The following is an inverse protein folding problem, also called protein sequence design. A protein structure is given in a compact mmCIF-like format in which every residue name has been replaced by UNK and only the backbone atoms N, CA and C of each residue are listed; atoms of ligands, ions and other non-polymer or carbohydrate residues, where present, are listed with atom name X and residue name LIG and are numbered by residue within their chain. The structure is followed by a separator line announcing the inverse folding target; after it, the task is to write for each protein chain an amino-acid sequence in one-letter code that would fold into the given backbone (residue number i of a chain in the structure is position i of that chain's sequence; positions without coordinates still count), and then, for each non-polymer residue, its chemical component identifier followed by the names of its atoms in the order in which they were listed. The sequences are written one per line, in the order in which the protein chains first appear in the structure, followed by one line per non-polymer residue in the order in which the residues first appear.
data_IF_907868852242
#
_entry.id   IF_907868852242
#
_cell.length_a   1.000
_cell.length_b   1.000
_cell.length_c   1.000
_cell.angle_alpha   90.00
_cell.angle_beta   90.00
_cell.angle_gamma   90.00
#
_symmetry.space_group_name_H-M   'P 1'
#
loop_
_entity.id
_entity.type
_entity.pdbx_description
1 polymer ?
#
# COMPACT_ATOMS: atom_id res chain seq x y z
N UNK A 1 -1.44 10.81 -3.56
CA UNK A 1 -2.53 10.61 -2.23
C UNK A 1 -1.95 9.24 -1.55
N UNK A 2 -2.80 8.89 -0.30
CA UNK A 2 -2.41 7.76 0.62
C UNK A 2 -3.73 6.94 0.14
N UNK A 3 -3.25 5.80 0.00
CA UNK A 3 -4.67 4.55 -0.49
C UNK A 3 -4.00 3.75 0.89
N UNK A 4 -5.17 2.67 1.31
CA UNK A 4 -4.70 1.85 2.26
C UNK A 4 -5.19 0.62 1.77
N UNK A 5 -5.05 -0.94 1.56
CA UNK A 5 -5.37 -1.77 1.24
C UNK A 5 -5.59 -2.47 2.65
N UNK A 6 -6.34 -4.01 2.93
CA UNK A 6 -5.84 -4.91 3.93
C UNK A 6 -7.07 -4.97 4.43
N UNK A 7 -7.36 -5.59 5.85
CA UNK A 7 -8.31 -5.71 6.42
C UNK A 7 -7.63 -5.07 7.90
N UNK A 8 -8.54 -4.50 8.71
CA UNK A 8 -8.05 -3.88 10.21
C UNK A 8 -7.73 -5.40 11.02
N UNK A 9 -8.23 -6.24 11.01
CA UNK A 9 -7.64 -7.57 12.00
C UNK A 9 -6.23 -7.91 11.54
N UNK A 10 -5.54 -8.01 10.47
CA UNK A 10 -4.70 -8.70 10.09
C UNK A 10 -3.21 -7.70 10.01
N UNK A 11 -3.44 -7.41 8.90
CA UNK A 11 -2.33 -6.43 8.06
C UNK A 11 -2.90 -5.08 7.05
N UNK A 12 -2.42 -4.12 7.02
CA UNK A 12 -2.76 -3.02 6.34
C UNK A 12 -1.76 -2.35 5.67
N UNK A 13 -1.69 -2.17 4.68
CA UNK A 13 -0.67 -1.36 3.70
C UNK A 13 -1.00 -0.11 3.16
N UNK A 14 -0.06 0.70 3.80
CA UNK A 14 -0.20 1.67 3.05
C UNK A 14 0.61 2.68 1.77
N UNK A 15 0.07 2.66 0.91
CA UNK A 15 0.18 2.80 -0.48
C UNK A 15 0.05 4.24 -1.07
N UNK A 16 1.17 4.94 -0.97
CA UNK A 16 1.39 6.80 -1.53
C UNK A 16 1.67 6.58 -2.88
N UNK A 17 1.20 6.93 -3.12
CA UNK A 17 0.81 7.52 -4.84
C UNK A 17 1.17 9.03 -5.46
N UNK A 18 1.46 9.44 -6.58
CA UNK A 18 1.35 10.83 -6.84
C UNK A 18 0.23 11.30 -6.91
N UNK A 19 -0.72 10.33 -7.76
CA UNK A 19 -1.82 10.87 -8.10
C UNK A 19 -2.79 9.65 -8.19
N UNK A 20 -4.31 10.19 -8.06
CA UNK A 20 -5.23 8.44 -8.08
C UNK A 20 -5.15 7.46 -8.77
N UNK A 21 -5.21 6.29 -8.00
CA UNK A 21 -4.73 4.91 -8.86
C UNK A 21 -6.06 4.45 -9.34
N UNK A 22 -6.13 4.40 -10.98
CA UNK A 22 -7.04 3.80 -11.87
C UNK A 22 -7.72 2.91 -11.19
N UNK A 23 -8.55 2.11 -11.05
CA UNK A 23 -9.30 0.90 -11.44
C UNK A 23 -8.71 -0.55 -11.34
N UNK A 24 -8.14 -0.27 -12.87
CA UNK A 24 -6.87 -1.17 -13.26
C UNK A 24 -5.85 -1.74 -12.00
N UNK A 25 -5.31 -0.96 -11.98
CA UNK A 25 -3.82 -0.63 -11.35
C UNK A 25 -4.47 -1.23 -9.12
N UNK A 26 -5.78 -1.06 -9.13
CA UNK A 26 -6.37 -1.45 -7.74
C UNK A 26 -6.43 -2.49 -7.83
N UNK A 27 -7.23 -3.30 -9.01
CA UNK A 27 -7.44 -4.28 -9.12
C UNK A 27 -5.82 -5.31 -9.03
N UNK A 28 -4.62 -4.69 -9.59
CA UNK A 28 -3.34 -5.67 -9.57
C UNK A 28 -2.89 -5.54 -8.20
N UNK A 29 -3.28 -4.47 -7.79
CA UNK A 29 -2.57 -4.00 -6.00
C UNK A 29 -3.48 -4.97 -5.11
N UNK A 30 -4.87 -5.12 -5.31
CA UNK A 30 -5.36 -6.19 -4.55
C UNK A 30 -4.57 -7.65 -4.77
N UNK A 31 -4.76 -8.14 -5.66
CA UNK A 31 -3.80 -8.80 -6.08
C UNK A 31 -2.50 -9.12 -5.89
N UNK A 32 -2.00 -8.22 -5.53
CA UNK A 32 -0.39 -8.30 -5.19
C UNK A 32 0.10 -8.25 -3.90
N UNK A 33 -1.21 -8.23 -2.93
CA UNK A 33 -1.13 -7.69 -1.78
C UNK A 33 -2.21 -8.60 -1.06
N UNK A 34 -2.18 -10.05 -1.89
CA UNK A 34 -2.95 -11.24 -1.55
C UNK A 34 -4.21 -11.54 -0.99
N UNK A 35 -5.05 -10.48 -2.11
CA UNK A 35 -6.32 -10.28 -1.83
C UNK A 35 -7.05 -9.67 -1.27
N UNK A 36 -6.27 -8.73 -0.64
CA UNK A 36 -6.38 -7.46 0.18
C UNK A 36 -6.99 -6.35 -0.30
N UNK A 37 -7.92 -6.06 0.05
CA UNK A 37 -9.22 -5.33 -1.15
C UNK A 37 -8.97 -3.38 -0.28
N UNK A 38 -9.04 -2.64 -1.06
CA UNK A 38 -8.69 -1.37 -1.26
C UNK A 38 -9.91 -0.71 0.18
N UNK A 39 -9.37 -0.40 1.31
CA UNK A 39 -10.05 0.23 2.25
C UNK A 39 -10.95 1.93 1.59
N UNK A 40 -12.13 1.96 1.76
CA UNK A 40 -12.38 3.91 1.64
C UNK A 40 -12.39 4.40 2.47
N UNK A 41 -11.31 4.34 3.66
CA UNK A 41 -11.30 5.27 4.39
C UNK A 41 -9.95 6.20 4.09
N UNK A 42 -9.66 7.09 3.94
CA UNK A 42 -8.70 7.87 4.62
C UNK A 42 -7.77 8.03 5.68
N UNK A 43 -8.13 7.74 6.78
CA UNK A 43 -8.07 7.63 8.05
C UNK A 43 -8.13 6.55 8.74
N UNK A 44 -7.44 5.65 9.09
CA UNK A 44 -7.78 4.42 10.02
C UNK A 44 -6.92 5.00 11.52
N UNK A 45 -8.24 4.63 12.47
CA UNK A 45 -8.03 5.05 14.11
C UNK A 45 -7.90 3.73 14.40
N UNK A 46 -6.81 3.41 14.65
CA UNK A 46 -6.40 1.69 15.71
C UNK A 46 -5.18 1.70 16.01
N UNK A 47 -4.93 1.18 16.63
CA UNK A 47 -2.97 0.92 17.02
C UNK A 47 -2.35 -0.11 15.79
N UNK A 48 -1.37 0.44 15.64
CA UNK A 48 -0.32 -0.56 14.24
C UNK A 48 0.90 -0.28 14.78
N UNK A 49 1.89 -1.74 14.25
CA UNK A 49 3.22 -1.65 14.30
C UNK A 49 3.47 -1.32 13.02
N UNK A 50 4.78 -1.11 12.66
CA UNK A 50 5.32 -0.77 11.72
C UNK A 50 6.81 -0.18 11.74
N UNK A 51 7.44 0.30 10.59
CA UNK A 51 8.47 1.05 10.52
C UNK A 51 8.45 2.76 10.80
N UNK A 52 9.17 2.73 11.24
CA UNK A 52 9.29 4.75 11.77
C UNK A 52 8.73 5.57 10.46
N UNK A 53 8.24 6.72 10.68
CA UNK A 53 7.14 6.94 9.20
C UNK A 53 8.59 8.18 8.38
N UNK A 54 9.73 8.06 9.12
CA UNK A 54 11.46 8.29 8.82
C UNK A 54 12.01 7.74 7.61
N UNK A 55 11.50 6.64 8.23
CA UNK A 55 12.51 5.40 7.71
C UNK A 55 11.67 4.97 6.91
N UNK A 56 12.69 4.74 5.31
CA UNK A 56 12.03 3.42 4.12
C UNK A 56 12.59 2.16 4.23
N UNK A 57 11.55 1.02 4.88
CA UNK A 57 12.09 -0.52 5.33
C UNK A 57 13.01 -1.18 3.80
N UNK A 58 13.48 -1.60 3.88
CA UNK A 58 13.72 -2.79 2.41
C UNK A 58 12.76 -3.47 1.97
N UNK A 59 11.90 -3.98 2.55
CA UNK A 59 10.80 -4.31 1.85
C UNK A 59 9.92 -3.58 1.12
N UNK A 60 9.75 -2.28 1.85
CA UNK A 60 9.08 -0.90 0.84
C UNK A 60 9.37 -0.72 -0.27
N UNK A 61 11.39 -0.80 -0.34
CA UNK A 61 11.82 -0.48 -1.83
C UNK A 61 11.38 -1.92 -2.92
N UNK A 62 11.66 -3.22 -2.20
CA UNK A 62 10.98 -4.13 -2.97
C UNK A 62 9.40 -4.10 -3.32
N UNK A 63 8.79 -3.82 -2.37
CA UNK A 63 7.49 -3.89 -3.05
C UNK A 63 7.13 -2.46 -3.94
N UNK A 64 7.88 -1.15 -4.41
CA UNK A 64 7.86 -0.10 -5.20
C UNK A 64 8.08 -0.81 -6.26
N UNK A 65 9.49 -1.46 -6.31
CA UNK A 65 9.79 -2.11 -7.68
C UNK A 65 9.01 -2.85 -8.17
N UNK A 66 8.42 -3.96 -7.15
CA UNK A 66 7.42 -4.99 -7.65
C UNK A 66 6.46 -4.30 -8.96
N UNK A 67 5.81 -3.48 -7.76
CA UNK A 67 4.44 -2.42 -8.34
C UNK A 67 5.11 -1.77 -9.70
N UNK A 68 6.39 -1.15 -10.25
CA UNK A 68 6.97 -0.63 -11.30
C UNK A 68 6.88 -1.76 -12.28
N UNK A 69 7.44 -2.74 -12.17
CA UNK A 69 7.55 -4.36 -13.04
C UNK A 69 6.28 -4.71 -13.18
N UNK A 70 5.17 -4.41 -12.49
CA UNK A 70 4.03 -4.82 -12.73
C UNK A 70 3.22 -3.45 -13.69
N UNK A 71 4.01 -2.49 -14.14
CA UNK A 71 3.45 -1.25 -15.20
C UNK A 71 2.61 -0.36 -14.41
N UNK A 72 2.10 -0.44 -12.71
CA UNK A 72 2.02 0.73 -12.02
C UNK A 72 3.12 1.41 -11.52
N UNK A 73 2.75 2.75 -12.47
CA UNK A 73 3.66 3.84 -12.15
C UNK A 73 3.25 4.87 -11.18
N UNK A 74 4.26 5.50 -10.39
CA UNK A 74 3.62 6.54 -9.59
C UNK A 74 3.34 6.40 -8.71
N UNK A 75 3.88 5.07 -8.29
CA UNK A 75 3.55 4.64 -6.71
C UNK A 75 4.82 5.36 -6.55
N UNK A 76 5.04 6.20 -5.07
CA UNK A 76 6.17 6.64 -4.20
C UNK A 76 6.78 5.94 -3.16
N UNK A 77 5.66 4.63 -2.30
CA UNK A 77 6.33 4.37 -1.42
C UNK A 77 4.85 3.27 -0.75
N UNK A 78 5.51 1.95 -0.43
CA UNK A 78 4.38 1.22 0.41
C UNK A 78 4.91 0.60 1.56
N UNK A 79 4.10 0.56 2.16
CA UNK A 79 4.55 0.45 3.35
C UNK A 79 3.55 -0.64 4.21
N UNK A 80 4.20 -2.08 4.94
CA UNK A 80 2.99 -2.81 5.70
C UNK A 80 3.35 -2.13 7.48
N UNK A 81 2.12 -2.55 8.01
CA UNK A 81 1.23 -2.64 8.88
C UNK A 81 0.72 -3.60 9.43
N UNK A 82 1.33 -4.14 10.94
CA UNK A 82 0.58 -5.16 11.68
C UNK A 82 -0.25 -4.82 12.71
#
# INVERSE_FOLDING_TARGET
MIHFFGNNANKVFAVQSENELPAEDILKLNWLFGGAGKLKNHILKDRFVGARASMISPWSTNAVEITQNMGISGIIRIEEFI
#
